data_IF_066175013476
#
_entry.id   IF_066175013476
#
_cell.length_a   1.000
_cell.length_b   1.000
_cell.length_c   1.000
_cell.angle_alpha   90.00
_cell.angle_beta   90.00
_cell.angle_gamma   90.00
#
_symmetry.space_group_name_H-M   'P 1'
#
loop_
_entity.id
_entity.type
_entity.pdbx_description
1 polymer ?
#
# COMPACT_ATOMS: atom_id res chain seq x y z
N UNK A 1 -1.47 -19.06 -4.48
CA UNK A 1 -0.51 -18.53 -5.07
C UNK A 1 0.91 -19.65 -3.70
N UNK A 2 1.38 -19.69 -4.87
CA UNK A 2 2.51 -20.66 -4.42
C UNK A 2 3.83 -19.47 -3.43
N UNK A 3 4.77 -19.99 -2.63
CA UNK A 3 5.96 -19.18 -2.11
C UNK A 3 6.61 -18.77 -2.99
N UNK A 4 6.75 -19.71 -4.67
CA UNK A 4 8.05 -19.70 -5.47
C UNK A 4 7.34 -18.73 -6.58
N UNK A 5 6.43 -18.21 -6.46
CA UNK A 5 5.61 -16.96 -7.68
C UNK A 5 5.94 -15.91 -6.87
N UNK A 6 6.09 -15.48 -5.51
CA UNK A 6 6.23 -14.21 -4.90
C UNK A 6 7.95 -13.64 -5.44
N UNK A 7 8.16 -12.48 -5.38
CA UNK A 7 8.97 -11.57 -5.42
C UNK A 7 9.00 -10.48 -4.26
N UNK A 8 9.34 -11.37 -3.11
CA UNK A 8 9.50 -10.17 -2.00
C UNK A 8 10.20 -9.10 -1.94
N UNK A 9 9.33 -7.76 -1.74
CA UNK A 9 10.12 -6.57 -1.29
C UNK A 9 10.00 -5.50 -0.64
N UNK A 10 10.61 -5.84 1.03
CA UNK A 10 9.75 -5.10 1.80
C UNK A 10 10.28 -3.45 1.85
N UNK A 11 9.08 -2.30 2.74
CA UNK A 11 9.44 -1.17 2.77
C UNK A 11 9.61 -0.85 4.30
N UNK A 12 9.97 0.27 4.50
CA UNK A 12 10.20 0.67 5.97
C UNK A 12 9.17 1.99 6.26
N UNK A 13 9.58 2.10 7.61
CA UNK A 13 8.10 2.92 8.33
C UNK A 13 8.27 4.32 7.46
N UNK A 14 9.81 4.66 7.17
CA UNK A 14 9.69 6.26 6.26
C UNK A 14 9.15 6.26 4.92
N UNK A 15 9.03 4.84 4.58
CA UNK A 15 8.46 4.76 3.09
C UNK A 15 6.68 4.95 3.31
N UNK A 16 6.33 4.20 4.20
CA UNK A 16 4.70 4.34 4.31
C UNK A 16 4.72 5.60 5.17
N UNK A 17 5.11 6.05 6.14
CA UNK A 17 5.08 7.65 6.31
C UNK A 17 4.60 8.91 4.63
N UNK A 18 5.78 8.53 4.35
CA UNK A 18 5.72 9.36 3.03
C UNK A 18 4.71 9.05 2.31
N UNK A 19 4.39 7.45 1.62
CA UNK A 19 3.48 7.16 0.85
C UNK A 19 2.20 7.38 0.91
N UNK A 20 1.67 7.56 2.53
CA UNK A 20 0.49 7.75 3.12
C UNK A 20 0.23 9.09 3.54
N UNK A 21 1.15 9.76 4.03
CA UNK A 21 1.06 10.99 4.94
C UNK A 21 0.71 10.77 6.73
N UNK A 22 1.39 9.87 6.65
CA UNK A 22 0.86 9.45 8.09
C UNK A 22 1.43 10.26 9.15
N UNK A 23 0.78 10.95 10.16
CA UNK A 23 1.33 11.75 11.21
C UNK A 23 1.30 10.79 12.48
N UNK A 24 2.09 12.15 13.50
CA UNK A 24 1.79 11.43 14.63
C UNK A 24 0.55 10.96 15.53
N UNK A 25 -0.68 11.87 14.90
CA UNK A 25 -2.18 11.66 15.80
C UNK A 25 -2.48 10.12 14.57
N UNK A 26 -2.23 9.44 13.82
CA UNK A 26 -2.57 8.52 12.67
C UNK A 26 -1.45 7.10 14.07
N UNK A 27 -1.03 7.32 15.08
CA UNK A 27 -0.48 6.41 15.69
C UNK A 27 -1.36 6.24 16.97
N UNK A 28 -2.54 7.29 17.14
CA UNK A 28 -3.65 6.36 18.06
C UNK A 28 -4.45 5.27 17.38
N UNK A 29 -4.66 5.34 16.01
CA UNK A 29 -5.40 5.07 14.97
C UNK A 29 -5.24 3.42 15.50
N UNK A 30 -6.25 2.31 15.08
CA UNK A 30 -5.68 1.02 14.75
C UNK A 30 -5.67 1.12 13.19
N UNK A 31 -4.27 0.44 12.54
CA UNK A 31 -3.82 0.34 10.93
C UNK A 31 -3.97 -1.09 10.55
N UNK A 32 -4.83 -0.99 9.93
CA UNK A 32 -4.36 -2.10 8.54
C UNK A 32 -3.73 -1.88 7.68
N UNK A 33 -2.44 -2.85 7.43
CA UNK A 33 -1.83 -2.83 6.06
C UNK A 33 -1.84 -3.84 5.77
N UNK A 34 -2.40 -3.99 4.29
CA UNK A 34 -3.07 -4.86 3.00
C UNK A 34 -1.87 -5.09 1.95
N UNK A 35 -1.81 -6.06 1.93
CA UNK A 35 -0.74 -6.28 0.84
C UNK A 35 1.06 -6.07 1.13
N UNK A 36 1.34 -6.15 2.56
CA UNK A 36 2.74 -5.36 2.84
C UNK A 36 3.51 -6.17 2.38
N UNK A 37 3.82 -8.08 2.51
CA UNK A 37 4.65 -8.19 2.17
C UNK A 37 5.43 -8.04 3.20
N UNK A 38 7.01 -8.81 2.94
CA UNK A 38 8.35 -8.18 4.02
C UNK A 38 8.54 -7.02 4.89
N UNK A 39 7.70 -5.98 5.07
CA UNK A 39 7.68 -5.09 5.33
C UNK A 39 8.12 -4.56 6.72
N UNK A 40 9.14 -3.56 7.07
CA UNK A 40 9.44 -3.73 8.33
C UNK A 40 8.53 -2.67 9.07
N UNK A 41 7.47 -2.28 7.80
CA UNK A 41 6.41 -1.08 8.84
C UNK A 41 5.44 -1.73 9.92
N UNK A 42 5.36 -2.48 9.90
CA UNK A 42 4.60 -2.88 11.20
C UNK A 42 5.46 -2.92 12.60
N UNK A 43 6.49 -3.79 12.19
CA UNK A 43 7.74 -4.01 13.14
C UNK A 43 7.92 -2.51 13.75
N UNK A 44 8.15 -1.13 13.24
CA UNK A 44 8.84 -0.04 13.04
C UNK A 44 7.50 0.57 14.19
N UNK A 45 6.43 0.54 13.61
CA UNK A 45 4.59 1.37 14.08
C UNK A 45 4.69 0.80 15.58
N UNK A 46 4.95 -0.60 15.51
CA UNK A 46 4.64 -1.35 16.80
C UNK A 46 5.47 -0.78 17.66
N UNK A 47 7.17 -0.64 17.23
CA UNK A 47 7.65 -0.87 18.12
C UNK A 47 7.91 1.09 19.08
N UNK A 48 6.87 2.01 17.77
CA UNK A 48 6.70 3.07 18.42
C UNK A 48 5.76 3.74 18.79
N UNK A 49 5.21 2.71 19.70
CA UNK A 49 3.32 2.34 20.29
C UNK A 49 2.48 2.59 19.61
N UNK A 50 2.25 2.40 18.08
CA UNK A 50 1.11 2.33 17.58
C UNK A 50 0.54 1.14 17.44
N UNK A 51 -0.33 1.08 16.72
CA UNK A 51 -1.41 0.13 16.39
C UNK A 51 -1.67 -0.61 15.28
N UNK A 52 -1.01 -1.98 14.62
CA UNK A 52 -1.39 -2.00 13.66
C UNK A 52 -1.60 -3.69 13.21
N UNK A 53 -2.15 -4.27 12.40
CA UNK A 53 -2.09 -5.46 12.16
C UNK A 53 -1.50 -4.88 10.39
N UNK A 54 -0.79 -6.54 9.92
CA UNK A 54 -0.42 -6.79 9.03
C UNK A 54 -0.87 -7.93 8.32
N UNK A 55 -1.91 -8.05 6.98
CA UNK A 55 -2.66 -8.89 6.33
C UNK A 55 -1.58 -8.90 4.99
N UNK A 56 -1.46 -10.06 4.57
CA UNK A 56 -0.79 -10.59 3.61
C UNK A 56 -0.60 -12.28 3.34
N UNK A 57 -0.89 -12.91 2.12
CA UNK A 57 -0.64 -14.17 2.02
C UNK A 57 0.62 -14.79 1.87
N UNK A 58 1.91 -14.04 2.32
CA UNK A 58 3.11 -14.62 2.56
C UNK A 58 3.34 -15.36 4.30
N UNK A 59 2.47 -14.52 4.86
CA UNK A 59 2.61 -15.04 6.17
C UNK A 59 1.73 -15.82 7.06
N UNK A 60 1.29 -17.17 5.82
CA UNK A 60 1.09 -18.39 6.03
C UNK A 60 2.26 -19.28 6.14
N UNK A 61 3.72 -18.56 5.46
CA UNK A 61 4.38 -19.44 6.08
C UNK A 61 5.60 -19.37 7.10
N UNK A 62 6.38 -19.62 7.60
CA UNK A 62 7.29 -19.82 8.52
C UNK A 62 8.62 -18.77 8.28
N UNK A 63 8.94 -18.04 9.33
CA UNK A 63 10.07 -17.13 8.77
C UNK A 63 11.04 -17.81 8.28
N UNK A 64 12.15 -18.73 8.38
CA UNK A 64 12.64 -19.38 7.62
C UNK A 64 12.17 -19.36 5.97
N UNK A 65 11.09 -20.41 5.75
CA UNK A 65 10.86 -19.73 4.49
C UNK A 65 10.40 -19.13 3.17
N UNK A 66 10.62 -17.50 4.09
CA UNK A 66 9.92 -16.51 4.01
C UNK A 66 11.48 -15.81 3.61
N UNK A 67 12.30 -15.86 4.39
CA UNK A 67 13.54 -15.79 4.24
C UNK A 67 14.32 -16.34 3.28
N UNK A 68 14.54 -17.76 3.35
CA UNK A 68 15.16 -18.07 1.76
C UNK A 68 14.17 -17.53 0.51
N UNK A 69 13.72 -17.43 0.64
CA UNK A 69 12.74 -16.81 -0.24
C UNK A 69 13.51 -15.84 -0.90
N UNK A 70 13.50 -14.61 0.07
CA UNK A 70 14.09 -13.34 0.04
C UNK A 70 15.44 -13.11 -0.56
N UNK A 71 16.03 -14.19 0.69
CA UNK A 71 17.55 -14.53 -0.34
C UNK A 71 17.92 -14.78 -1.73
N UNK A 72 16.94 -15.94 -2.22
CA UNK A 72 17.36 -16.57 -3.56
C UNK A 72 16.64 -15.26 -4.39
N UNK A 73 15.40 -14.31 -4.51
CA UNK A 73 15.16 -13.67 -5.08
C UNK A 73 15.42 -12.29 -5.46
N UNK A 74 16.11 -11.59 -4.02
CA UNK A 74 16.68 -10.16 -4.16
C UNK A 74 17.46 -9.64 -5.16
N UNK A 75 18.73 -10.65 -5.31
CA UNK A 75 19.61 -10.59 -6.13
C UNK A 75 19.29 -10.02 -7.63
N UNK A 76 18.44 -11.30 -8.12
CA UNK A 76 17.82 -10.50 -9.54
C UNK A 76 17.23 -9.50 -9.35
N UNK A 77 16.36 -9.02 -8.29
CA UNK A 77 15.51 -7.53 -8.37
C UNK A 77 16.56 -6.58 -7.87
N UNK A 78 17.62 -6.67 -8.02
CA UNK A 78 19.01 -5.78 -7.59
C UNK A 78 19.62 -5.78 -8.84
N UNK A 79 19.33 -6.82 -10.13
CA UNK A 79 20.25 -6.71 -11.21
C UNK A 79 18.89 -6.29 -12.06
N UNK A 80 17.68 -6.27 -12.01
CA UNK A 80 16.84 -5.39 -12.51
C UNK A 80 16.68 -4.35 -12.23
N UNK A 81 17.01 -4.09 -10.95
CA UNK A 81 16.77 -2.15 -10.52
C UNK A 81 17.98 -1.51 -11.34
N UNK A 82 19.14 -2.17 -11.71
CA UNK A 82 20.28 -1.63 -12.51
C UNK A 82 20.23 -1.61 -13.70
N UNK A 83 19.63 -2.34 -14.55
CA UNK A 83 19.41 -2.57 -15.74
C UNK A 83 18.25 -1.72 -16.18
N UNK A 84 17.55 -0.92 -15.54
CA UNK A 84 16.55 -0.07 -15.43
C UNK A 84 16.25 1.08 -14.78
N UNK A 85 17.44 1.73 -14.43
CA UNK A 85 17.44 2.91 -13.52
C UNK A 85 16.54 4.12 -13.61
N UNK A 86 16.50 4.09 -14.82
CA UNK A 86 15.40 4.99 -15.08
C UNK A 86 13.86 5.16 -15.12
N UNK A 87 13.60 3.83 -14.07
CA UNK A 87 12.37 3.41 -13.47
C UNK A 87 12.67 4.20 -11.90
N UNK A 88 13.63 4.98 -11.63
CA UNK A 88 13.56 4.99 -10.37
C UNK A 88 13.92 6.56 -10.50
N UNK A 89 13.31 7.63 -9.37
CA UNK A 89 13.94 8.95 -9.22
C UNK A 89 14.91 8.86 -8.11
N UNK A 90 15.79 8.56 -8.68
CA UNK A 90 17.42 8.95 -7.89
C UNK A 90 17.41 10.10 -7.25
N UNK A 91 16.78 10.85 -7.06
CA UNK A 91 17.51 12.39 -6.66
C UNK A 91 18.02 12.23 -5.28
N UNK A 92 19.36 13.29 -4.88
CA UNK A 92 19.92 13.60 -4.13
C UNK A 92 20.70 12.84 -3.90
N UNK A 93 21.45 12.54 -4.75
CA UNK A 93 22.72 11.51 -4.45
C UNK A 93 22.33 9.95 -3.77
N UNK A 94 20.90 9.94 -4.61
CA UNK A 94 20.64 8.48 -4.35
C UNK A 94 20.76 7.35 -5.04
N UNK A 95 21.02 6.39 -4.67
CA UNK A 95 22.04 5.32 -6.06
C UNK A 95 20.67 4.22 -5.89
N UNK A 96 20.76 3.43 -6.85
CA UNK A 96 20.64 1.76 -6.69
C UNK A 96 20.38 0.89 -6.12
N UNK A 97 21.77 1.32 -5.69
CA UNK A 97 22.56 0.30 -4.73
C UNK A 97 21.96 0.71 -3.04
N UNK A 98 22.10 1.98 -2.96
CA UNK A 98 21.31 2.90 -1.42
C UNK A 98 19.98 2.16 -1.47
N UNK A 99 19.48 2.67 -2.34
CA UNK A 99 17.52 1.85 -2.63
C UNK A 99 17.69 0.56 -2.26
N UNK A 100 18.57 -0.77 -2.80
CA UNK A 100 18.51 -2.12 -2.91
C UNK A 100 18.45 -1.99 -0.85
N UNK A 101 19.83 -1.33 -0.62
CA UNK A 101 19.93 -1.61 0.81
C UNK A 101 19.11 -1.30 1.68
N UNK A 102 18.48 -0.90 1.62
CA UNK A 102 18.15 0.03 2.40
C UNK A 102 16.03 -0.60 2.25
N UNK A 103 15.74 -1.43 0.97
CA UNK A 103 14.76 -3.11 0.90
C UNK A 103 15.27 -3.86 1.71
N UNK A 104 16.45 -4.20 1.63
CA UNK A 104 17.32 -4.91 2.39
C UNK A 104 17.04 -5.01 3.54
N UNK A 105 17.35 -4.08 3.99
CA UNK A 105 17.28 -3.70 5.57
C UNK A 105 15.82 -4.10 5.96
N UNK A 106 14.99 -3.31 5.59
CA UNK A 106 13.17 -3.38 5.98
C UNK A 106 12.91 -4.75 6.38
N UNK A 107 13.54 -5.92 4.70
CA UNK A 107 13.05 -7.32 4.93
C UNK A 107 13.83 -7.99 6.24
N UNK A 108 15.10 -7.49 6.80
CA UNK A 108 15.86 -8.28 8.17
C UNK A 108 14.89 -7.53 9.10
N UNK A 109 14.68 -6.25 9.34
CA UNK A 109 13.66 -5.79 9.99
C UNK A 109 12.02 -6.99 10.32
N UNK A 110 12.01 -6.78 9.38
CA UNK A 110 10.99 -7.65 9.41
C UNK A 110 10.90 -9.20 9.72
N UNK A 111 11.61 -9.90 9.11
CA UNK A 111 11.87 -11.35 9.07
C UNK A 111 12.73 -11.51 11.27
N UNK A 112 13.34 -10.72 11.61
CA UNK A 112 13.77 -10.14 13.10
C UNK A 112 12.01 -10.31 14.33
N UNK A 113 11.12 -9.35 13.39
CA UNK A 113 9.94 -9.30 14.58
C UNK A 113 9.17 -10.32 13.92
N UNK A 114 8.78 -10.88 12.79
CA UNK A 114 7.83 -11.36 12.03
C UNK A 114 7.54 -12.67 13.15
N UNK A 115 8.28 -13.56 14.04
CA UNK A 115 7.98 -14.64 14.91
C UNK A 115 7.55 -13.72 15.94
N UNK A 116 7.53 -13.34 17.07
CA UNK A 116 6.87 -12.18 17.53
C UNK A 116 6.18 -12.00 17.48
N UNK A 117 5.69 -10.98 16.67
CA UNK A 117 4.45 -10.37 15.75
C UNK A 117 3.46 -11.13 15.26
N UNK A 118 3.75 -12.44 14.94
CA UNK A 118 2.63 -13.47 14.44
C UNK A 118 2.19 -13.83 15.57
N UNK A 119 2.74 -14.38 16.78
CA UNK A 119 2.53 -14.53 17.96
C UNK A 119 1.27 -13.65 19.02
N UNK A 120 1.73 -12.50 18.82
CA UNK A 120 0.72 -11.40 18.87
C UNK A 120 -0.20 -10.56 17.94
N UNK A 121 -0.49 -11.47 17.10
CA UNK A 121 -0.96 -11.38 16.11
C UNK A 121 -1.21 -10.21 15.08
N UNK A 122 -0.07 -9.80 15.27
CA UNK A 122 0.10 -8.77 14.08
C UNK A 122 0.21 -9.01 12.92
N UNK A 123 0.63 -10.33 12.43
CA UNK A 123 0.67 -10.69 11.15
C UNK A 123 -0.20 -11.86 10.64
N UNK A 124 -1.22 -11.77 9.87
CA UNK A 124 -2.11 -12.05 9.37
C UNK A 124 -2.15 -13.06 7.74
N UNK A 125 -2.23 -13.80 7.94
CA UNK A 125 -2.40 -14.52 6.55
C UNK A 125 -3.62 -14.49 5.92
N UNK A 126 -3.76 -14.11 4.81
CA UNK A 126 -5.06 -13.63 3.99
C UNK A 126 -4.80 -12.43 2.53
N UNK A 127 -5.42 -11.97 1.94
CA UNK A 127 -5.26 -11.56 1.05
C UNK A 127 -7.09 -10.82 -0.07
N UNK A 128 -6.59 -9.48 -0.11
CA UNK A 128 -7.81 -8.97 -0.93
C UNK A 128 -8.41 -10.33 -2.41
N UNK A 129 -10.04 -9.75 -2.93
CA UNK A 129 -10.68 -8.88 -1.77
C UNK A 129 -11.36 -9.70 -0.90
N UNK A 130 -11.04 -10.59 0.21
CA UNK A 130 -11.87 -11.28 1.40
C UNK A 130 -10.86 -11.50 2.52
N UNK A 131 -11.46 -10.29 3.34
CA UNK A 131 -10.47 -9.66 4.46
C UNK A 131 -11.42 -10.48 5.73
N UNK A 132 -10.53 -11.56 6.59
CA UNK A 132 -11.17 -12.26 7.89
C UNK A 132 -11.23 -11.14 9.17
N UNK A 133 -11.57 -10.09 8.75
CA UNK A 133 -11.80 -9.29 9.76
C UNK A 133 -13.53 -8.69 10.16
N UNK A 134 -13.71 -8.47 11.28
CA UNK A 134 -15.42 -7.98 11.03
C UNK A 134 -15.47 -6.75 10.78
N UNK A 135 -16.73 -5.67 10.54
CA UNK A 135 -17.12 -4.45 9.84
C UNK A 135 -16.15 -3.22 10.95
N UNK A 136 -15.78 -2.52 10.63
CA UNK A 136 -15.27 -0.76 11.38
C UNK A 136 -14.16 -1.77 12.55
N UNK A 137 -13.60 -3.01 11.85
CA UNK A 137 -11.91 -3.15 12.93
C UNK A 137 -11.33 -2.16 13.05
N UNK A 138 -10.71 -1.35 12.01
CA UNK A 138 -9.95 -0.45 11.65
C UNK A 138 -10.22 0.84 11.32
N UNK A 139 -9.52 1.68 12.18
CA UNK A 139 -9.67 3.34 11.90
C UNK A 139 -8.84 3.61 10.30
N UNK A 140 -8.08 2.69 9.67
CA UNK A 140 -7.16 3.10 8.56
C UNK A 140 -6.40 2.21 8.29
N UNK A 141 -6.84 1.53 6.86
CA UNK A 141 -6.26 0.85 5.88
C UNK A 141 -5.43 1.28 5.02
N UNK A 142 -4.05 0.82 4.67
CA UNK A 142 -3.24 1.27 3.78
C UNK A 142 -2.51 0.32 3.33
N UNK A 143 -2.95 0.17 1.71
CA UNK A 143 -2.66 -1.11 0.68
C UNK A 143 -1.11 -0.28 0.06
N UNK A 144 -0.08 -0.55 -0.24
CA UNK A 144 0.78 -0.47 -0.61
C UNK A 144 1.54 -1.35 -1.96
N UNK A 145 1.81 -1.04 -3.63
CA UNK A 145 2.46 -1.20 -3.98
C UNK A 145 1.28 -2.52 -4.42
N UNK A 146 0.06 -2.50 -4.61
CA UNK A 146 -0.89 -3.55 -4.97
C UNK A 146 -1.59 -3.75 -6.07
N UNK A 147 -2.16 -3.06 -5.87
CA UNK A 147 -4.18 -2.63 -6.68
C UNK A 147 -4.03 -2.32 -8.25
N UNK A 148 -2.78 -0.78 -8.09
CA UNK A 148 -3.28 0.20 -9.51
C UNK A 148 -1.91 -0.98 -10.15
N UNK A 149 -0.69 -0.82 -9.65
CA UNK A 149 0.21 -1.23 -9.85
C UNK A 149 0.07 -2.28 -10.64
N UNK A 150 -0.50 -3.05 -10.47
CA UNK A 150 -0.38 -4.48 -10.98
C UNK A 150 -1.90 -4.62 -11.84
N UNK A 151 -2.50 -4.07 -12.41
CA UNK A 151 -4.13 -3.57 -13.22
C UNK A 151 -3.98 -4.64 -14.48
N UNK A 152 -2.98 -4.87 -14.69
CA UNK A 152 -2.71 -5.91 -16.27
C UNK A 152 -2.89 -7.31 -15.54
N UNK A 153 -2.83 -7.43 -14.27
CA UNK A 153 -3.20 -9.31 -13.58
C UNK A 153 -4.51 -9.05 -12.79
N UNK A 154 -4.99 -7.81 -12.01
CA UNK A 154 -6.06 -7.47 -11.27
C UNK A 154 -7.16 -6.48 -12.50
N UNK A 155 -8.69 -7.20 -12.44
CA UNK A 155 -9.52 -6.80 -12.98
C UNK A 155 -10.31 -5.72 -12.29
N UNK A 156 -10.46 -4.78 -13.56
CA UNK A 156 -11.73 -3.61 -12.92
C UNK A 156 -12.54 -3.91 -11.46
N UNK A 157 -12.58 -5.07 -11.93
CA UNK A 157 -14.23 -5.49 -10.60
C UNK A 157 -13.21 -5.57 -9.61
N UNK A 158 -11.84 -6.59 -9.55
CA UNK A 158 -11.16 -6.71 -8.34
C UNK A 158 -10.74 -5.67 -7.71
N UNK A 159 -10.51 -4.84 -8.50
CA UNK A 159 -9.95 -3.06 -7.78
C UNK A 159 -11.14 -2.56 -7.43
N UNK A 160 -12.34 -2.84 -7.55
CA UNK A 160 -13.55 -2.25 -6.83
C UNK A 160 -14.35 -2.80 -5.73
N UNK A 161 -14.01 -4.72 -6.05
CA UNK A 161 -14.24 -5.27 -4.96
C UNK A 161 -13.36 -4.90 -3.56
N UNK A 162 -12.10 -4.80 -3.98
CA UNK A 162 -11.48 -4.93 -2.90
C UNK A 162 -11.35 -3.88 -2.50
N UNK A 163 -11.56 -2.79 -2.92
CA UNK A 163 -11.54 -1.16 -1.93
C UNK A 163 -13.02 -1.00 -1.29
N UNK A 164 -13.84 -2.09 -1.51
CA UNK A 164 -14.81 -1.85 -1.01
C UNK A 164 -14.62 -2.78 0.16
N UNK A 165 -13.90 -4.03 -0.14
CA UNK A 165 -13.86 -4.40 1.44
C UNK A 165 -12.83 -3.90 1.99
N UNK A 166 -11.66 -3.31 1.71
CA UNK A 166 -11.07 -2.43 2.48
C UNK A 166 -12.06 -1.52 3.76
N UNK A 167 -12.84 -0.80 2.52
CA UNK A 167 -13.73 -0.27 3.64
C UNK A 167 -15.19 -0.38 4.32
N UNK A 168 -14.96 -1.64 4.06
CA UNK A 168 -15.91 -2.39 5.16
C UNK A 168 -15.10 -2.80 6.15
N UNK A 169 -13.69 -2.64 6.54
CA UNK A 169 -13.08 -2.95 7.96
C UNK A 169 -12.60 -1.21 8.26
N UNK A 170 -12.57 -0.89 7.31
CA UNK A 170 -11.71 0.25 7.61
C UNK A 170 -12.55 1.69 7.44
N UNK A 171 -12.49 2.37 8.97
CA UNK A 171 -13.12 3.95 8.49
C UNK A 171 -12.87 4.68 7.04
N UNK A 172 -11.39 4.68 6.79
CA UNK A 172 -10.58 5.45 5.96
C UNK A 172 -9.64 4.46 4.99
N UNK A 173 -9.21 4.28 4.12
CA UNK A 173 -8.56 3.52 3.21
C UNK A 173 -7.64 4.28 2.15
N UNK A 174 -6.48 4.72 2.26
CA UNK A 174 -5.72 4.62 1.06
C UNK A 174 -4.53 3.86 0.21
N UNK A 175 -4.37 4.34 -0.72
CA UNK A 175 -4.10 3.31 -1.90
C UNK A 175 -2.87 3.86 -2.60
N UNK A 176 -1.61 3.47 -2.60
CA UNK A 176 -0.33 3.88 -3.65
C UNK A 176 0.25 2.71 -4.10
N UNK A 177 1.49 3.13 -4.90
CA UNK A 177 0.41 4.57 -6.03
C UNK A 177 -0.52 4.15 -6.95
N UNK A 178 -0.48 4.62 -7.67
CA UNK A 178 -1.59 4.97 -8.85
C UNK A 178 -1.51 5.32 -10.64
N UNK A 179 -0.08 4.48 -10.62
CA UNK A 179 0.60 4.34 -11.42
C UNK A 179 0.56 2.67 -11.59
N UNK A 180 1.02 2.26 -12.89
CA UNK A 180 1.06 0.90 -13.24
C UNK A 180 2.58 0.44 -13.34
N UNK A 181 2.47 -0.84 -13.53
CA UNK A 181 4.11 -1.39 -13.56
C UNK A 181 4.75 -0.69 -14.68
N UNK A 182 4.39 -0.39 -16.10
CA UNK A 182 4.97 0.79 -16.85
C UNK A 182 5.11 2.30 -16.60
N UNK A 183 4.68 2.84 -15.49
CA UNK A 183 4.78 3.94 -14.80
C UNK A 183 4.08 4.99 -15.37
N UNK A 184 2.62 4.49 -16.42
CA UNK A 184 1.78 5.21 -16.63
C UNK A 184 0.30 5.69 -15.80
N UNK A 185 -0.06 6.12 -15.57
CA UNK A 185 -1.45 6.31 -14.64
C UNK A 185 -2.24 4.91 -14.62
N UNK A 186 -2.63 4.38 -13.74
CA UNK A 186 -3.82 3.36 -13.83
C UNK A 186 -4.76 3.79 -15.20
N UNK A 187 -5.32 2.82 -15.86
CA UNK A 187 -6.31 2.78 -16.46
C UNK A 187 -7.87 2.60 -15.54
N UNK A 188 -7.43 1.88 -14.55
CA UNK A 188 -8.81 1.11 -13.59
C UNK A 188 -8.78 2.33 -12.92
N UNK A 189 -7.74 3.66 -12.97
CA UNK A 189 -8.05 4.69 -11.67
C UNK A 189 -9.75 5.37 -11.54
N UNK A 190 -9.69 6.17 -12.50
CA UNK A 190 -11.06 7.15 -13.02
C UNK A 190 -12.58 5.91 -12.92
N UNK A 191 -12.24 4.73 -13.61
CA UNK A 191 -13.76 3.81 -13.58
C UNK A 191 -13.93 3.25 -11.89
N UNK A 192 -12.81 2.98 -11.07
CA UNK A 192 -12.65 2.93 -9.54
C UNK A 192 -13.52 3.45 -8.97
N UNK A 193 -12.62 5.01 -9.04
CA UNK A 193 -13.70 6.12 -8.28
C UNK A 193 -15.05 6.50 -8.68
N UNK A 194 -15.70 6.13 -9.89
CA UNK A 194 -16.94 6.31 -10.36
C UNK A 194 -17.74 5.37 -9.57
N UNK A 195 -17.30 4.05 -9.74
CA UNK A 195 -17.52 2.88 -9.01
C UNK A 195 -17.82 3.24 -7.91
N UNK A 196 -17.17 3.69 -6.85
CA UNK A 196 -17.07 3.83 -5.25
C UNK A 196 -17.71 4.93 -5.42
N UNK A 197 -18.02 5.84 -5.93
CA UNK A 197 -19.27 7.03 -5.49
C UNK A 197 -20.06 6.39 -5.79
N UNK A 198 -20.14 5.73 -6.96
CA UNK A 198 -22.11 4.95 -6.80
C UNK A 198 -22.11 4.25 -5.47
N UNK A 199 -21.42 3.21 -5.27
CA UNK A 199 -21.38 2.89 -3.90
C UNK A 199 -21.31 3.87 -2.45
N UNK A 200 -21.58 5.27 -3.09
CA UNK A 200 -21.66 6.06 -1.85
C UNK A 200 -20.50 6.43 -0.94
N UNK A 201 -19.53 6.33 -1.61
CA UNK A 201 -17.88 6.24 -0.76
C UNK A 201 -17.34 7.56 -1.49
N UNK A 202 -16.93 8.61 -0.90
CA UNK A 202 -16.19 9.44 -1.32
C UNK A 202 -14.47 9.18 -1.84
N UNK A 203 -13.65 9.49 -2.76
CA UNK A 203 -12.32 9.32 -3.00
C UNK A 203 -12.00 10.79 -3.47
N UNK A 204 -10.52 11.25 -2.85
CA UNK A 204 -9.35 12.46 -3.32
C UNK A 204 -8.23 11.36 -3.55
N UNK A 205 -7.69 12.20 -4.56
CA UNK A 205 -6.44 12.20 -5.42
C UNK A 205 -5.43 12.92 -4.60
N UNK A 206 -4.44 12.79 -4.04
CA UNK A 206 -3.32 13.60 -2.95
C UNK A 206 -2.14 12.89 -3.06
N UNK A 207 -1.63 14.28 -3.30
CA UNK A 207 -0.03 14.30 -3.63
C UNK A 207 1.08 14.32 -2.12
N UNK A 208 1.84 13.38 -2.66
CA UNK A 208 2.74 12.68 -1.73
C UNK A 208 4.32 13.02 -1.64
N UNK A 209 4.75 13.67 -0.48
CA UNK A 209 6.16 13.77 -0.65
C UNK A 209 7.13 12.19 -1.08
N UNK A 210 6.51 11.22 -1.68
CA UNK A 210 7.53 10.01 -2.20
C UNK A 210 7.45 9.42 -3.10
N UNK A 211 8.54 9.48 -4.50
CA UNK A 211 9.28 9.09 -5.49
C UNK A 211 9.85 7.88 -5.77
N UNK A 212 9.90 6.98 -5.80
CA UNK A 212 10.91 5.91 -5.77
C UNK A 212 10.59 5.29 -7.40
N UNK A 213 9.56 4.75 -7.85
CA UNK A 213 9.30 5.00 -9.09
C UNK A 213 8.41 6.30 -9.82
N UNK A 214 9.34 6.57 -10.78
CA UNK A 214 8.97 7.61 -11.91
C UNK A 214 7.64 7.61 -11.74
N UNK A 215 7.09 8.81 -11.12
CA UNK A 215 5.87 9.84 -11.58
C UNK A 215 4.65 9.26 -10.44
N UNK A 216 5.35 8.37 -9.56
CA UNK A 216 4.65 7.49 -8.46
C UNK A 216 4.07 8.67 -7.49
N UNK A 217 3.71 9.51 -7.23
CA UNK A 217 3.70 11.00 -6.42
C UNK A 217 2.09 10.73 -5.90
N UNK A 218 1.12 9.82 -5.78
CA UNK A 218 -0.24 10.29 -5.85
C UNK A 218 -0.72 9.16 -5.05
N UNK A 219 -1.49 9.31 -3.52
CA UNK A 219 -2.32 8.16 -3.65
C UNK A 219 -3.84 8.91 -3.83
N UNK A 220 -4.59 7.42 -3.44
CA UNK A 220 -5.90 7.68 -3.43
C UNK A 220 -6.45 7.82 -1.66
N UNK A 221 -7.19 8.30 -1.44
CA UNK A 221 -7.98 8.48 -0.17
C UNK A 221 -9.03 8.31 -0.34
N UNK A 222 -9.91 7.28 0.43
CA UNK A 222 -11.33 6.83 0.16
C UNK A 222 -12.08 6.80 2.02
N UNK A 223 -13.06 7.09 1.95
CA UNK A 223 -14.02 7.25 2.76
C UNK A 223 -15.02 6.69 2.68
N UNK A 224 -15.65 6.76 4.11
CA UNK A 224 -17.23 7.02 3.73
C UNK A 224 -17.98 8.41 4.61
N UNK A 225 -18.72 8.91 4.19
CA UNK A 225 -19.05 10.08 4.95
C UNK A 225 -20.14 9.65 5.74
N UNK A 226 -19.33 10.52 6.83
CA UNK A 226 -20.12 10.46 8.26
C UNK A 226 -21.72 10.81 8.55
N UNK A 227 -22.16 10.28 8.73
CA UNK A 227 -23.86 10.14 8.42
C UNK A 227 -24.36 11.82 8.88
N UNK A 228 -23.79 12.66 9.64
CA UNK A 228 -24.08 14.07 9.72
C UNK A 228 -23.18 14.88 8.77
N UNK A 229 -22.49 14.74 7.70
CA UNK A 229 -22.19 15.57 6.37
C UNK A 229 -23.31 15.94 5.73
N UNK A 230 -23.88 16.97 5.24
CA UNK A 230 -24.84 16.96 4.07
C UNK A 230 -23.47 16.92 2.77
N UNK A 231 -24.55 16.43 2.26
CA UNK A 231 -23.56 15.85 0.78
C UNK A 231 -23.20 17.41 -0.18
N UNK A 232 -22.14 18.09 0.05
CA UNK A 232 -21.83 19.08 -0.39
C UNK A 232 -21.43 18.48 -2.19
N UNK A 233 -22.44 18.87 -3.00
CA UNK A 233 -22.05 18.90 -4.21
C UNK A 233 -21.19 20.08 -4.94
N UNK A 234 -19.94 19.49 -5.02
CA UNK A 234 -19.14 20.29 -5.72
C UNK A 234 -19.50 20.05 -7.08
N UNK A 235 -20.27 21.12 -7.39
CA UNK A 235 -20.58 21.46 -9.01
C UNK A 235 -19.50 22.46 -9.16
N UNK A 236 -18.47 21.81 -10.26
CA UNK A 236 -17.62 22.38 -11.22
C UNK A 236 -18.12 23.18 -12.24
N UNK A 237 -18.50 24.60 -11.79
CA UNK A 237 -18.65 25.37 -12.94
C UNK A 237 -17.26 26.14 -13.69
N UNK A 238 -16.62 25.31 -14.00
CA UNK A 238 -15.82 25.89 -15.11
C UNK A 238 -16.55 27.04 -15.87
N UNK A 239 -16.58 28.61 -15.34
CA UNK A 239 -16.71 29.93 -15.98
C UNK A 239 -15.40 29.90 -17.28
N UNK A 240 -16.12 29.90 -18.50
CA UNK A 240 -16.13 29.99 -19.68
C UNK A 240 -16.19 31.38 -19.42
N UNK A 241 -14.99 32.25 -19.37
CA UNK A 241 -14.72 33.84 -19.90
C UNK A 241 -14.49 33.81 -21.30
N UNK A 242 -15.42 34.10 -21.94
CA UNK A 242 -14.96 34.89 -23.58
C UNK A 242 -14.65 36.18 -23.38
N UNK A 243 -13.63 36.53 -23.37
CA UNK A 243 -13.33 37.77 -24.31
C UNK A 243 -11.58 37.98 -24.83
#
# INVERSE_FOLDING_TARGET
MQLDEIVPLGRGLADYRAMFVLRADDMARRLLGCGDGPASFNADWSAGGGRVVSLDPIYRWPAAAIGARIEATFPEVVEKMHADPGRFRLTGGRTVGALAARRWSAMQRFLSDYPTGGRAGRYVAGGLPDLPFANDRFDLAVCAHLLFLYEDHLSLAFHTRAILELLRVAAEVRLFPLVNLAGGRSAHLEPVRSALHRAGAHSAIVTVDYEVQFGARHMLRVWRPCPSEPIVETSNHEAEKKT
#
